data_IF_998056387914
#
_entry.id   IF_998056387914
#
_cell.length_a   1.000
_cell.length_b   1.000
_cell.length_c   1.000
_cell.angle_alpha   90.00
_cell.angle_beta   90.00
_cell.angle_gamma   90.00
#
_symmetry.space_group_name_H-M   'P 1'
#
loop_
_entity.id
_entity.type
_entity.pdbx_description
1 polymer ?
#
# COMPACT_ATOMS: atom_id res chain seq x y z
N UNK A 1 9.53 -17.08 -8.09
CA UNK A 1 9.59 -18.11 -9.48
C UNK A 1 8.11 -17.25 -10.24
N UNK A 2 8.28 -16.88 -11.31
CA UNK A 2 6.95 -16.06 -11.86
C UNK A 2 6.77 -16.85 -13.17
N UNK A 3 5.63 -17.07 -13.10
CA UNK A 3 4.24 -18.09 -14.26
C UNK A 3 3.46 -17.19 -14.82
N UNK A 4 3.60 -17.33 -16.49
CA UNK A 4 2.73 -16.71 -17.29
C UNK A 4 1.23 -17.71 -17.13
N UNK A 5 0.06 -16.97 -16.85
CA UNK A 5 -0.73 -17.86 -17.77
C UNK A 5 -1.84 -16.89 -18.87
N UNK A 6 -2.37 -17.50 -19.78
CA UNK A 6 -3.05 -16.74 -20.62
C UNK A 6 -4.53 -15.72 -20.21
N UNK A 7 -5.31 -16.25 -18.99
CA UNK A 7 -6.67 -15.75 -18.43
C UNK A 7 -6.06 -16.09 -16.91
N UNK A 8 -6.90 -15.29 -16.10
CA UNK A 8 -7.06 -15.75 -14.60
C UNK A 8 -8.25 -15.95 -14.33
N UNK A 9 -8.36 -16.65 -13.97
CA UNK A 9 -10.58 -16.94 -12.97
C UNK A 9 -9.86 -16.99 -11.79
N UNK A 10 -11.22 -16.27 -11.13
CA UNK A 10 -11.55 -15.99 -10.11
C UNK A 10 -11.80 -17.18 -9.25
N UNK A 11 -10.77 -17.81 -8.72
CA UNK A 11 -11.25 -18.91 -8.06
C UNK A 11 -10.43 -19.22 -6.86
N UNK A 12 -10.25 -20.64 -6.12
CA UNK A 12 -8.99 -21.05 -5.05
C UNK A 12 -8.19 -21.62 -5.85
N UNK A 13 -8.31 -22.09 -6.81
CA UNK A 13 -7.33 -23.28 -7.53
C UNK A 13 -6.30 -22.59 -8.42
N UNK A 14 -5.16 -22.75 -8.04
CA UNK A 14 -4.00 -22.24 -8.81
C UNK A 14 -3.75 -22.73 -10.09
N UNK A 15 -3.19 -22.59 -11.50
CA UNK A 15 -3.72 -23.07 -12.44
C UNK A 15 -1.97 -23.44 -12.55
N UNK A 16 -0.95 -23.61 -11.61
CA UNK A 16 0.03 -24.24 -12.05
C UNK A 16 0.05 -24.99 -10.91
N UNK A 17 0.12 -25.65 -10.28
CA UNK A 17 0.05 -26.52 -9.03
C UNK A 17 -1.67 -27.66 -8.96
N UNK A 18 -2.20 -27.24 -9.58
CA UNK A 18 -3.40 -27.96 -9.27
C UNK A 18 -4.35 -28.04 -7.94
N UNK A 19 -3.89 -27.21 -6.84
CA UNK A 19 -4.27 -27.33 -5.82
C UNK A 19 -4.63 -25.55 -5.34
N UNK A 20 -5.30 -25.15 -4.19
CA UNK A 20 -5.88 -24.40 -3.63
C UNK A 20 -4.16 -23.45 -3.15
N UNK A 21 -4.74 -22.33 -3.58
CA UNK A 21 -3.45 -21.25 -2.97
C UNK A 21 -3.35 -21.18 -2.01
N UNK A 22 -2.18 -21.04 -1.59
CA UNK A 22 -1.56 -20.97 0.11
C UNK A 22 -1.22 -19.28 -0.21
N UNK A 23 -0.96 -18.60 1.20
CA UNK A 23 -0.38 -17.13 1.33
C UNK A 23 0.35 -17.03 0.69
N UNK A 24 1.67 -17.62 0.14
CA UNK A 24 2.55 -17.85 -0.55
C UNK A 24 2.76 -17.55 -2.46
N UNK A 25 1.64 -17.02 -2.65
CA UNK A 25 0.94 -16.89 -4.16
C UNK A 25 0.17 -15.18 -4.20
N UNK A 26 1.11 -14.69 -5.30
CA UNK A 26 0.55 -13.47 -5.73
C UNK A 26 0.18 -13.48 -6.95
N UNK A 27 -0.99 -12.54 -7.33
CA UNK A 27 -1.54 -12.79 -8.60
C UNK A 27 -1.36 -11.42 -9.50
N UNK A 28 -0.93 -11.08 -10.35
CA UNK A 28 -1.05 -10.15 -11.40
C UNK A 28 -1.89 -10.15 -12.99
N UNK A 29 -2.69 -9.75 -12.89
CA UNK A 29 -3.77 -10.18 -14.10
C UNK A 29 -3.60 -8.70 -14.67
N UNK A 30 -3.39 -8.53 -16.04
CA UNK A 30 -3.95 -7.90 -16.97
C UNK A 30 -5.69 -8.21 -17.97
N UNK A 31 -6.53 -6.83 -17.63
CA UNK A 31 -7.65 -6.94 -18.38
C UNK A 31 -7.78 -5.83 -19.20
N UNK A 32 -8.70 -5.69 -20.29
CA UNK A 32 -9.28 -5.27 -21.29
C UNK A 32 -10.27 -4.47 -20.64
N UNK A 33 -11.17 -5.40 -19.81
CA UNK A 33 -12.68 -5.14 -19.34
C UNK A 33 -12.99 -4.70 -17.89
N UNK A 34 -12.21 -3.53 -17.55
CA UNK A 34 -12.34 -3.55 -16.30
C UNK A 34 -13.06 -1.98 -16.53
N UNK A 35 -13.94 -1.15 -15.55
CA UNK A 35 -14.32 -0.13 -14.84
C UNK A 35 -13.31 0.97 -14.69
N UNK A 36 -12.31 0.55 -14.27
CA UNK A 36 -11.25 1.10 -13.00
C UNK A 36 -9.95 0.51 -13.54
N UNK A 37 -9.10 1.69 -13.43
CA UNK A 37 -7.55 1.79 -13.73
C UNK A 37 -7.50 0.16 -12.84
N UNK A 38 -7.18 -0.13 -11.62
CA UNK A 38 -7.19 -1.23 -10.76
C UNK A 38 -7.89 -1.45 -9.88
N UNK A 39 -7.52 -2.63 -9.37
CA UNK A 39 -8.52 -3.26 -8.17
C UNK A 39 -7.06 -4.34 -7.96
N UNK A 40 -7.19 -4.23 -6.40
CA UNK A 40 -6.27 -4.61 -5.71
C UNK A 40 -7.09 -5.71 -4.21
N UNK A 41 -7.14 -6.91 -4.26
CA UNK A 41 -7.72 -7.55 -2.77
C UNK A 41 -7.46 -9.26 -3.09
N UNK A 42 -8.14 -9.28 -1.75
CA UNK A 42 -8.52 -10.91 -2.24
C UNK A 42 -10.00 -11.41 -2.49
N UNK A 43 -10.26 -12.34 -3.25
CA UNK A 43 -11.73 -12.52 -3.10
C UNK A 43 -11.79 -14.08 -3.05
N UNK A 44 -12.79 -14.30 -2.53
CA UNK A 44 -13.00 -16.15 -1.45
C UNK A 44 -12.18 -16.90 -1.59
N UNK A 45 -10.81 -16.61 -1.13
CA UNK A 45 -10.29 -18.05 -1.37
C UNK A 45 -8.77 -17.95 -2.07
N UNK A 46 -9.06 -16.84 -2.94
CA UNK A 46 -7.83 -16.85 -3.97
C UNK A 46 -7.09 -16.06 -3.72
N UNK A 47 -5.70 -16.37 -4.36
CA UNK A 47 -4.50 -15.39 -4.02
C UNK A 47 -5.06 -13.48 -4.10
N UNK A 48 -3.93 -13.69 -2.97
CA UNK A 48 -4.31 -11.71 -3.50
C UNK A 48 -3.79 -11.32 -4.50
N UNK A 49 -4.76 -10.45 -5.60
CA UNK A 49 -4.38 -10.39 -6.98
C UNK A 49 -4.46 -8.88 -6.88
N UNK A 50 -3.46 -8.37 -8.07
CA UNK A 50 -3.69 -7.08 -8.58
C UNK A 50 -4.22 -6.77 -9.63
N UNK A 51 -5.06 -6.38 -10.49
CA UNK A 51 -6.01 -6.46 -11.67
C UNK A 51 -5.62 -4.83 -12.05
N UNK A 52 -5.01 -5.32 -13.35
CA UNK A 52 -5.19 -3.74 -14.41
C UNK A 52 -5.59 -3.67 -15.12
N UNK A 53 -6.70 -2.36 -15.43
CA UNK A 53 -6.91 -2.24 -16.99
C UNK A 53 -6.26 -2.09 -17.74
N UNK A 54 -5.38 -2.14 -18.63
CA UNK A 54 -4.76 -1.86 -19.62
C UNK A 54 -4.95 -0.41 -20.45
N UNK A 55 -6.77 -0.29 -20.64
CA UNK A 55 -7.06 1.05 -21.91
C UNK A 55 -7.24 1.85 -20.51
N UNK A 56 -7.16 1.77 -19.29
CA UNK A 56 -7.01 2.58 -18.18
C UNK A 56 -6.40 3.02 -17.29
N UNK A 57 -5.17 2.26 -17.98
CA UNK A 57 -3.72 2.69 -17.11
C UNK A 57 -2.86 2.35 -18.11
N UNK A 58 -2.18 3.30 -18.28
CA UNK A 58 -1.13 4.04 -19.54
C UNK A 58 0.19 2.90 -19.49
N UNK A 59 0.34 3.22 -17.40
CA UNK A 59 1.73 2.26 -17.28
C UNK A 59 1.59 0.94 -17.01
N UNK A 60 0.49 0.27 -17.57
CA UNK A 60 0.67 -0.92 -16.77
C UNK A 60 1.93 -1.93 -16.93
N UNK A 61 2.52 -1.86 -18.24
CA UNK A 61 4.04 -2.22 -18.13
C UNK A 61 4.87 -2.36 -17.15
N UNK A 62 4.61 -0.72 -16.64
CA UNK A 62 5.77 -0.69 -15.66
C UNK A 62 5.40 -1.60 -14.37
N UNK A 63 4.02 -1.60 -14.10
CA UNK A 63 3.17 -2.24 -13.17
C UNK A 63 3.79 -3.69 -13.08
N UNK A 64 3.46 -4.06 -14.40
CA UNK A 64 3.94 -5.50 -14.13
C UNK A 64 5.18 -5.62 -13.75
N UNK A 65 6.12 -4.58 -14.89
CA UNK A 65 7.77 -4.56 -14.39
C UNK A 65 8.04 -5.02 -12.84
N UNK A 66 7.38 -4.10 -11.83
CA UNK A 66 7.63 -3.81 -10.40
C UNK A 66 6.78 -4.80 -9.77
N UNK A 67 5.68 -5.57 -10.30
CA UNK A 67 5.35 -6.97 -9.85
C UNK A 67 6.61 -8.13 -9.99
N UNK A 68 7.04 -8.13 -11.14
CA UNK A 68 8.31 -8.81 -11.46
C UNK A 68 8.96 -8.67 -10.10
N UNK A 69 10.12 -7.43 -10.11
CA UNK A 69 11.16 -7.48 -9.60
C UNK A 69 10.70 -7.36 -8.08
N UNK A 70 9.28 -7.16 -7.53
CA UNK A 70 8.81 -7.38 -6.20
C UNK A 70 9.20 -8.89 -5.45
N UNK A 71 8.39 -9.97 -6.81
CA UNK A 71 8.57 -11.52 -6.67
C UNK A 71 9.90 -12.00 -6.21
N UNK A 72 10.56 -11.25 -7.51
CA UNK A 72 12.27 -11.75 -7.33
C UNK A 72 13.35 -11.82 -6.21
N UNK A 73 12.82 -10.34 -5.77
CA UNK A 73 13.41 -9.30 -4.45
C UNK A 73 13.27 -10.29 -3.54
N UNK A 74 12.29 -10.74 -3.03
CA UNK A 74 11.62 -11.31 -2.34
C UNK A 74 11.39 -12.88 -2.51
N UNK A 75 11.82 -13.56 -3.14
CA UNK A 75 11.73 -15.26 -3.56
C UNK A 75 10.08 -15.72 -3.42
N UNK A 76 9.40 -14.63 -4.13
CA UNK A 76 7.80 -14.96 -3.87
C UNK A 76 7.43 -15.60 -5.55
N UNK A 77 5.79 -16.92 -5.26
CA UNK A 77 5.69 -17.29 -6.86
C UNK A 77 4.66 -16.53 -6.95
N UNK A 78 4.99 -15.69 -8.06
CA UNK A 78 3.77 -14.98 -8.82
C UNK A 78 3.03 -15.67 -9.95
N UNK A 79 2.01 -15.44 -10.31
CA UNK A 79 1.46 -15.69 -11.86
C UNK A 79 0.87 -14.21 -12.15
N UNK A 80 1.31 -14.16 -13.52
CA UNK A 80 0.88 -12.98 -14.74
C UNK A 80 0.07 -13.76 -15.47
N UNK A 81 -0.66 -13.35 -15.29
CA UNK A 81 -2.29 -13.45 -16.34
C UNK A 81 -2.51 -12.75 -17.52
N UNK A 82 -1.59 -12.79 -18.37
CA UNK A 82 -1.51 -11.66 -19.82
C UNK A 82 -1.12 -12.36 -21.32
N UNK A 83 -1.31 -12.13 -22.28
CA UNK A 83 -1.04 -12.49 -23.27
C UNK A 83 0.45 -12.77 -23.64
N UNK A 84 0.99 -14.01 -24.41
CA UNK A 84 2.77 -13.61 -24.43
C UNK A 84 3.48 -12.39 -25.01
N UNK A 85 2.88 -11.42 -25.80
CA UNK A 85 2.81 -10.58 -26.57
C UNK A 85 3.00 -9.63 -25.03
N UNK A 86 2.41 -9.71 -24.67
CA UNK A 86 2.17 -8.42 -23.17
C UNK A 86 3.27 -8.89 -21.85
N UNK A 87 3.39 -10.14 -21.95
CA UNK A 87 4.40 -10.15 -21.15
C UNK A 87 5.61 -10.08 -21.14
N UNK A 88 6.01 -10.18 -22.89
CA UNK A 88 7.05 -10.28 -23.29
C UNK A 88 7.43 -8.75 -23.05
N UNK A 89 6.33 -7.82 -23.60
CA UNK A 89 6.76 -6.29 -23.77
C UNK A 89 7.24 -5.93 -22.39
N UNK A 90 6.00 -6.42 -20.98
CA UNK A 90 6.59 -6.06 -19.78
C UNK A 90 7.78 -6.96 -19.04
N UNK A 91 8.40 -7.96 -19.63
CA UNK A 91 9.44 -8.20 -19.65
C UNK A 91 11.01 -7.65 -20.01
N UNK A 92 10.79 -6.75 -21.12
CA UNK A 92 11.63 -6.14 -21.77
C UNK A 92 11.73 -4.36 -21.28
N UNK A 93 10.45 -4.13 -20.79
CA UNK A 93 10.79 -3.12 -20.12
C UNK A 93 11.22 -3.17 -18.91
N UNK A 94 11.11 -4.18 -17.65
CA UNK A 94 12.19 -4.72 -16.70
C UNK A 94 13.36 -4.75 -16.99
N UNK A 95 13.75 -5.74 -17.81
CA UNK A 95 14.91 -5.43 -18.26
C UNK A 95 15.99 -4.26 -18.42
N UNK A 96 15.07 -3.19 -19.05
CA UNK A 96 15.78 -2.12 -19.59
C UNK A 96 15.60 -1.13 -18.46
N UNK A 97 15.13 -1.51 -17.17
CA UNK A 97 14.74 -0.46 -16.48
C UNK A 97 15.13 -1.26 -15.34
N UNK A 98 15.84 -0.12 -14.07
CA UNK A 98 16.27 -0.04 -12.57
C UNK A 98 15.12 -0.17 -11.89
N UNK A 99 14.98 -1.15 -11.03
CA UNK A 99 14.24 -1.06 -10.09
C UNK A 99 14.66 -0.86 -8.59
N UNK A 100 15.73 -0.36 -8.62
CA UNK A 100 16.09 0.69 -7.61
C UNK A 100 16.12 2.27 -7.97
N UNK A 101 15.11 2.87 -8.61
CA UNK A 101 14.71 3.92 -8.80
C UNK A 101 14.87 4.93 -7.54
N UNK A 102 15.84 5.58 -7.65
CA UNK A 102 15.85 6.93 -6.28
C UNK A 102 14.80 8.04 -6.86
N UNK A 103 14.22 8.26 -6.95
CA UNK A 103 13.28 9.16 -7.62
C UNK A 103 11.32 8.38 -7.90
N UNK A 104 11.28 9.55 -7.27
CA UNK A 104 9.58 9.67 -8.31
C UNK A 104 8.77 9.53 -9.42
N UNK A 105 8.10 8.74 -10.09
CA UNK A 105 7.82 8.76 -11.29
C UNK A 105 6.40 9.86 -11.85
N UNK A 106 6.43 10.48 -12.23
CA UNK A 106 5.35 11.14 -12.85
C UNK A 106 3.99 11.48 -12.18
N UNK A 107 3.51 9.97 -12.27
CA UNK A 107 1.97 9.88 -12.02
C UNK A 107 2.40 9.39 -10.72
N UNK A 108 3.24 8.67 -9.64
CA UNK A 108 3.27 8.92 -8.35
C UNK A 108 3.15 10.41 -7.53
N UNK A 109 2.04 10.12 -6.00
CA UNK A 109 2.18 11.22 -5.06
C UNK A 109 3.61 11.57 -4.33
N UNK A 110 3.28 13.11 -3.93
CA UNK A 110 4.45 13.90 -3.56
C UNK A 110 4.76 12.97 -2.10
N UNK A 111 3.45 12.76 -1.87
CA UNK A 111 3.44 12.57 -0.16
C UNK A 111 2.47 11.27 0.03
N UNK A 112 3.25 10.44 0.97
CA UNK A 112 2.71 9.43 1.32
C UNK A 112 1.82 9.55 2.24
N UNK A 113 0.99 8.64 2.60
CA UNK A 113 0.40 8.50 3.85
C UNK A 113 0.06 7.20 4.40
N UNK A 114 0.50 7.48 5.86
CA UNK A 114 0.35 5.88 7.03
C UNK A 114 -1.19 6.54 8.03
N UNK A 115 -1.68 5.45 7.95
CA UNK A 115 -2.97 6.04 9.21
C UNK A 115 -2.62 4.95 9.95
N UNK A 116 -2.82 5.50 11.44
CA UNK A 116 -2.56 4.16 12.53
C UNK A 116 -3.73 4.86 14.06
N UNK A 117 -3.42 3.83 14.92
CA UNK A 117 -4.30 4.14 16.01
C UNK A 117 -3.37 5.36 16.92
N UNK A 118 -4.35 6.63 17.80
CA UNK A 118 -3.53 7.14 18.88
C UNK A 118 -2.34 6.19 19.58
N UNK A 119 -2.62 5.14 20.31
CA UNK A 119 -1.77 4.28 21.08
C UNK A 119 -0.58 3.87 20.23
N UNK A 120 -1.17 3.15 19.04
CA UNK A 120 0.33 3.22 18.09
C UNK A 120 1.44 4.42 17.70
N UNK A 121 0.42 5.60 17.66
CA UNK A 121 0.77 6.99 17.25
C UNK A 121 2.36 7.01 18.40
N UNK A 122 1.52 7.53 19.30
CA UNK A 122 2.59 7.56 21.03
C UNK A 122 3.72 6.27 21.17
N UNK A 123 3.37 5.34 20.74
CA UNK A 123 4.64 4.35 20.21
C UNK A 123 5.71 4.44 19.71
N UNK A 124 5.35 5.22 18.09
CA UNK A 124 5.83 5.57 17.30
C UNK A 124 6.76 6.63 17.63
N UNK A 125 6.35 7.73 18.44
CA UNK A 125 7.01 8.88 18.41
C UNK A 125 8.11 8.62 19.62
N UNK A 126 7.47 7.54 20.40
CA UNK A 126 8.95 6.98 21.37
C UNK A 126 9.88 6.27 20.69
N UNK A 127 9.32 5.51 20.11
CA UNK A 127 10.68 4.73 18.78
C UNK A 127 11.48 5.50 17.91
N UNK A 128 10.68 6.70 17.32
CA UNK A 128 11.26 7.84 16.05
C UNK A 128 11.05 7.34 14.97
N UNK A 129 10.13 6.14 14.93
CA UNK A 129 10.15 5.49 13.56
C UNK A 129 8.86 4.69 13.14
N UNK A 130 8.56 4.76 12.01
CA UNK A 130 7.33 3.49 11.96
C UNK A 130 8.26 2.22 11.69
N UNK A 131 7.44 1.09 12.09
CA UNK A 131 8.14 -0.62 11.56
C UNK A 131 7.13 -1.33 11.71
N UNK A 132 7.26 -2.09 10.32
CA UNK A 132 6.92 -2.67 9.77
C UNK A 132 6.18 -4.26 10.69
N UNK A 133 4.99 -4.92 10.41
CA UNK A 133 4.73 -5.91 11.22
C UNK A 133 5.25 -6.99 11.81
N UNK A 134 6.29 -7.85 11.05
CA UNK A 134 7.16 -8.52 11.64
C UNK A 134 8.67 -7.36 12.80
N UNK A 135 8.59 -6.65 11.80
CA UNK A 135 9.77 -6.33 12.74
C UNK A 135 9.24 -5.38 14.11
N UNK A 136 7.94 -5.12 14.69
CA UNK A 136 7.18 -4.76 15.56
C UNK A 136 7.28 -6.00 16.53
N UNK A 137 7.12 -7.38 16.21
CA UNK A 137 6.79 -8.79 16.79
C UNK A 137 7.80 -9.69 17.04
N UNK A 138 9.21 -9.22 16.01
CA UNK A 138 10.32 -10.01 16.55
C UNK A 138 10.19 -10.75 18.03
N UNK A 139 9.88 -9.71 19.23
CA UNK A 139 10.05 -10.42 20.51
C UNK A 139 8.82 -10.33 21.60
N UNK A 140 8.01 -10.16 20.35
CA UNK A 140 6.53 -10.30 21.16
C UNK A 140 5.67 -12.36 21.09
N UNK A 141 5.10 -12.12 22.21
CA UNK A 141 4.33 -13.34 22.30
C UNK A 141 3.23 -13.14 21.60
N UNK A 142 2.58 -12.11 21.56
CA UNK A 142 1.19 -12.14 21.17
C UNK A 142 1.12 -10.82 19.87
N UNK A 143 0.92 -11.26 18.47
CA UNK A 143 1.15 -10.18 17.86
C UNK A 143 0.45 -9.18 17.65
N UNK A 144 0.93 -8.34 17.30
CA UNK A 144 0.41 -6.54 17.54
C UNK A 144 0.39 -6.02 15.90
N UNK A 145 -1.16 -5.70 15.82
CA UNK A 145 -1.39 -4.46 14.25
C UNK A 145 -1.24 -5.30 12.95
N UNK A 146 -1.56 -6.61 13.23
CA UNK A 146 -1.44 -7.13 11.70
C UNK A 146 -2.49 -6.92 10.80
N UNK A 147 -2.64 -6.68 9.22
CA UNK A 147 -3.60 -5.86 8.88
C UNK A 147 -4.71 -6.99 8.45
N UNK A 148 -6.02 -7.23 8.43
CA UNK A 148 -7.11 -7.63 8.16
C UNK A 148 -6.79 -7.75 6.66
N UNK A 149 -6.40 -9.11 5.65
CA UNK A 149 -6.57 -9.35 4.46
C UNK A 149 -5.25 -9.17 3.53
N UNK A 150 -4.03 -8.52 4.40
CA UNK A 150 -3.33 -8.76 3.83
C UNK A 150 -2.50 -9.89 3.28
N UNK A 151 -1.66 -9.95 2.02
CA UNK A 151 -0.95 -11.27 2.43
C UNK A 151 0.38 -11.47 3.46
N UNK A 152 1.06 -12.71 3.36
CA UNK A 152 2.08 -12.82 4.38
C UNK A 152 3.14 -12.17 3.93
N UNK A 153 3.76 -11.26 2.79
CA UNK A 153 4.92 -11.19 2.08
C UNK A 153 5.06 -9.34 2.61
N UNK A 154 3.56 -8.97 2.75
CA UNK A 154 3.49 -7.60 3.27
C UNK A 154 3.99 -7.25 4.87
N UNK A 155 4.20 -8.43 5.50
CA UNK A 155 4.50 -7.93 6.98
C UNK A 155 5.95 -7.86 7.06
N UNK A 156 6.92 -7.82 6.30
CA UNK A 156 8.39 -6.92 6.53
C UNK A 156 8.30 -5.00 5.75
N UNK A 157 6.80 -5.22 5.35
CA UNK A 157 6.68 -3.67 4.92
C UNK A 157 5.49 -3.20 5.60
N UNK A 158 6.16 -1.48 5.29
CA UNK A 158 4.92 -0.31 5.89
C UNK A 158 4.06 0.16 4.83
N UNK A 159 3.41 -0.03 4.96
CA UNK A 159 2.44 0.10 3.48
C UNK A 159 1.34 1.59 3.38
N UNK A 160 1.84 2.24 2.93
CA UNK A 160 1.22 3.81 2.31
C UNK A 160 -0.19 3.56 1.83
N UNK A 161 -1.23 4.50 2.07
CA UNK A 161 -2.55 4.65 1.29
C UNK A 161 -2.51 5.94 1.05
N UNK A 162 -3.34 6.39 -0.10
CA UNK A 162 -3.88 8.05 -0.19
C UNK A 162 -5.35 7.93 0.03
N UNK A 163 -5.91 8.86 0.44
CA UNK A 163 -7.24 9.07 0.16
C UNK A 163 -8.17 8.40 1.84
N UNK A 164 -9.48 8.55 1.64
CA UNK A 164 -10.12 7.13 2.83
C UNK A 164 -9.55 5.99 2.98
N UNK A 165 -8.84 5.48 2.03
CA UNK A 165 -8.60 4.04 2.19
C UNK A 165 -7.58 3.51 3.35
N UNK A 166 -6.68 4.44 3.64
CA UNK A 166 -5.44 4.21 4.88
C UNK A 166 -6.56 3.99 6.32
N UNK A 167 -8.07 4.85 6.14
CA UNK A 167 -8.36 5.01 7.81
C UNK A 167 -9.64 3.83 7.61
N UNK A 168 -10.33 3.19 6.84
CA UNK A 168 -10.31 1.95 6.53
C UNK A 168 -10.21 1.21 7.31
N UNK A 169 -8.75 0.99 7.36
CA UNK A 169 -7.84 0.01 8.05
C UNK A 169 -7.77 0.40 9.39
N UNK A 170 -8.16 1.17 9.96
CA UNK A 170 -7.81 2.07 11.32
C UNK A 170 -9.30 1.56 12.04
N UNK A 171 -10.22 1.39 11.03
CA UNK A 171 -11.66 1.66 11.31
C UNK A 171 -11.69 -0.30 11.84
N UNK A 172 -11.33 -1.20 10.71
CA UNK A 172 -11.00 -2.22 10.47
C UNK A 172 -10.68 -2.92 11.80
N UNK A 173 -9.10 -2.62 11.99
CA UNK A 173 -8.36 -3.18 13.13
C UNK A 173 -9.17 -3.07 14.57
N UNK A 174 -10.05 -2.05 14.64
CA UNK A 174 -10.74 -1.59 15.66
C UNK A 174 -11.76 -2.57 16.10
N UNK A 175 -12.26 -2.89 15.01
CA UNK A 175 -14.13 -3.60 14.82
C UNK A 175 -13.55 -5.05 14.81
N UNK A 176 -12.27 -5.62 14.17
CA UNK A 176 -11.85 -7.03 14.12
C UNK A 176 -12.54 -7.56 13.15
N UNK A 177 -13.07 -6.43 12.08
CA UNK A 177 -13.62 -7.21 10.50
C UNK A 177 -13.15 -5.91 9.75
N UNK A 178 -13.30 -6.59 8.20
CA UNK A 178 -13.09 -5.55 7.35
C UNK A 178 -14.01 -4.91 7.54
N UNK A 179 -14.50 -3.42 7.31
CA UNK A 179 -15.11 -2.49 7.02
C UNK A 179 -15.07 -1.59 5.92
N UNK A 180 -15.45 -1.47 5.12
CA UNK A 180 -15.63 -0.84 3.90
C UNK A 180 -16.04 0.44 4.31
N UNK A 181 -17.22 0.41 5.05
CA UNK A 181 -18.24 1.91 5.28
C UNK A 181 -17.36 2.72 5.50
N UNK A 182 -16.96 3.88 4.51
CA UNK A 182 -16.83 5.39 4.75
C UNK A 182 -16.91 6.09 5.95
N UNK A 183 -18.31 6.01 6.20
CA UNK A 183 -19.27 6.60 7.22
C UNK A 183 -19.30 6.44 8.38
N UNK A 184 -19.08 5.29 8.88
CA UNK A 184 -19.41 4.44 9.78
C UNK A 184 -18.33 5.03 10.89
N UNK A 185 -18.85 5.37 11.81
CA UNK A 185 -17.86 6.18 13.16
C UNK A 185 -17.01 4.97 13.76
N UNK A 186 -15.91 5.45 13.89
CA UNK A 186 -14.68 4.96 14.85
C UNK A 186 -13.77 5.67 15.49
N UNK A 187 -13.36 5.64 16.05
CA UNK A 187 -12.18 6.40 17.21
C UNK A 187 -11.27 6.44 16.69
N UNK A 188 -11.09 8.12 15.82
CA UNK A 188 -9.59 8.53 14.80
C UNK A 188 -8.51 8.35 15.76
N UNK A 189 -7.66 7.82 15.19
CA UNK A 189 -6.12 7.65 15.14
C UNK A 189 -5.32 9.05 14.89
N UNK A 190 -4.31 8.90 14.34
CA UNK A 190 -3.31 9.59 13.67
C UNK A 190 -3.07 9.53 11.84
N UNK A 191 -2.80 10.35 11.19
CA UNK A 191 -2.72 10.22 9.63
C UNK A 191 -1.31 10.83 9.48
N UNK A 192 -0.15 10.47 9.09
CA UNK A 192 1.07 10.96 8.99
C UNK A 192 1.51 10.92 7.59
N UNK A 193 1.78 11.87 7.62
CA UNK A 193 2.18 13.04 5.41
C UNK A 193 3.68 12.69 5.64
N UNK A 194 4.42 11.99 4.50
CA UNK A 194 5.63 11.92 4.11
C UNK A 194 5.60 12.24 3.19
N UNK A 195 7.26 12.95 3.33
CA UNK A 195 7.70 13.40 1.73
C UNK A 195 8.11 12.06 1.00
N UNK A 196 7.76 11.99 -0.14
CA UNK A 196 7.76 10.52 -1.00
C UNK A 196 9.17 10.87 -1.92
N UNK A 197 9.39 12.25 -2.01
CA UNK A 197 10.44 12.32 -3.15
C UNK A 197 11.97 12.50 -2.46
N UNK A 198 11.95 12.72 -0.94
CA UNK A 198 12.95 12.29 -0.09
C UNK A 198 12.76 10.67 -0.02
N UNK A 199 11.93 9.50 0.70
CA UNK A 199 11.98 8.77 0.60
C UNK A 199 12.76 7.88 -0.54
N UNK A 200 12.05 8.22 -1.98
CA UNK A 200 12.78 7.63 -3.15
C UNK A 200 14.28 8.25 -2.89
N UNK A 201 14.57 8.95 -2.93
CA UNK A 201 16.08 9.80 -3.31
C UNK A 201 16.79 9.20 -2.33
N UNK A 202 16.82 8.53 -1.32
CA UNK A 202 17.18 7.58 -0.59
C UNK A 202 17.70 6.05 -0.56
N UNK A 203 15.84 5.83 -1.68
CA UNK A 203 16.40 4.72 -2.39
C UNK A 203 14.99 3.59 -1.18
N UNK A 204 14.53 4.04 -0.54
CA UNK A 204 13.73 3.42 0.31
C UNK A 204 12.69 2.76 0.11
N UNK A 205 12.04 3.30 -1.49
CA UNK A 205 10.76 2.73 -1.74
C UNK A 205 10.38 1.55 -2.73
N UNK A 206 9.95 1.02 -2.22
CA UNK A 206 9.85 -0.71 -2.61
C UNK A 206 7.74 0.16 -3.37
N UNK A 207 8.43 -0.76 -4.80
CA UNK A 207 7.05 -0.93 -5.60
C UNK A 207 6.54 -2.27 -5.90
N UNK A 208 5.31 -2.64 -5.83
CA UNK A 208 4.59 -3.94 -6.59
C UNK A 208 3.76 -4.26 -7.60
N UNK A 209 3.45 -2.96 -8.24
CA UNK A 209 3.23 -2.65 -9.39
C UNK A 209 1.39 -2.06 -8.86
N UNK A 210 1.18 -1.93 -7.63
CA UNK A 210 0.14 -1.44 -7.23
C UNK A 210 0.58 -0.43 -5.97
N UNK A 211 0.86 -0.89 -4.98
CA UNK A 211 1.84 -0.13 -3.51
C UNK A 211 2.82 0.34 -3.62
N UNK A 212 3.01 1.65 -2.95
CA UNK A 212 4.48 1.71 -2.83
C UNK A 212 4.20 1.74 -1.36
N UNK A 213 5.79 1.27 -1.06
CA UNK A 213 6.04 0.44 0.34
C UNK A 213 7.39 0.65 0.94
N UNK A 214 7.66 0.67 2.41
CA UNK A 214 9.13 0.78 2.75
C UNK A 214 9.09 -0.38 3.40
N UNK A 215 10.25 -0.91 2.88
CA UNK A 215 10.38 -2.45 4.29
C UNK A 215 11.29 -2.12 5.58
N UNK A 216 10.84 -3.22 6.52
CA UNK A 216 11.52 -2.55 7.36
C UNK A 216 10.42 -2.01 8.61
N UNK A 217 11.39 -0.98 8.31
CA UNK A 217 11.66 0.35 9.09
C UNK A 217 11.68 1.52 8.53
N UNK A 218 10.94 3.07 8.44
CA UNK A 218 10.98 4.36 8.17
C UNK A 218 11.40 5.40 9.41
N UNK A 219 12.12 5.86 9.37
CA UNK A 219 12.58 7.17 10.52
C UNK A 219 11.42 8.10 10.36
N UNK A 220 11.65 8.73 11.62
CA UNK A 220 9.83 9.78 11.05
C UNK A 220 10.87 11.14 10.65
N UNK A 221 12.28 11.50 11.40
CA UNK A 221 13.24 12.04 10.81
C UNK A 221 13.61 11.84 9.25
N UNK A 222 14.06 12.03 8.47
CA UNK A 222 13.92 13.28 7.85
C UNK A 222 12.73 13.26 7.04
N UNK A 223 11.66 12.29 7.70
CA UNK A 223 10.81 12.01 5.80
C UNK A 223 9.07 12.22 6.57
N UNK A 224 9.29 12.62 7.99
CA UNK A 224 7.78 13.05 8.47
C UNK A 224 7.47 14.42 8.08
N UNK A 225 6.45 15.01 7.42
CA UNK A 225 6.34 16.18 7.51
C UNK A 225 5.49 16.80 8.04
N UNK A 226 4.13 16.26 8.75
CA UNK A 226 2.56 16.74 9.38
C UNK A 226 2.55 15.22 9.48
N UNK A 227 1.32 15.67 10.70
CA UNK A 227 0.37 14.69 11.43
C UNK A 227 -0.85 15.26 12.13
N UNK A 228 -1.83 14.51 11.12
CA UNK A 228 -3.19 14.80 11.75
C UNK A 228 -3.87 13.96 12.77
N UNK A 229 -4.27 14.70 13.67
CA UNK A 229 -5.01 14.32 14.42
C UNK A 229 -6.01 15.23 14.89
N UNK A 230 -7.36 14.39 15.69
CA UNK A 230 -8.76 14.82 15.94
C UNK A 230 -8.36 16.35 16.55
N UNK A 231 -7.72 16.66 17.34
CA UNK A 231 -7.92 18.04 17.92
C UNK A 231 -6.78 19.28 17.24
N UNK A 232 -6.01 18.50 16.50
CA UNK A 232 -5.20 19.84 15.43
C UNK A 232 -6.14 19.72 14.04
N UNK A 233 -6.97 18.83 13.46
CA UNK A 233 -7.75 19.06 12.52
C UNK A 233 -9.26 19.53 13.10
N UNK A 234 -9.13 20.22 14.24
CA UNK A 234 -10.69 20.89 14.48
C UNK A 234 -12.08 19.82 14.85
N UNK A 235 -11.73 18.41 15.15
CA UNK A 235 -12.88 17.73 15.42
C UNK A 235 -13.04 17.97 16.98
N UNK A 236 -14.20 17.72 17.40
CA UNK A 236 -14.47 18.35 18.67
C UNK A 236 -14.26 17.02 19.68
N UNK A 237 -14.36 15.62 18.89
CA UNK A 237 -14.46 14.64 19.71
C UNK A 237 -13.38 13.62 18.97
N UNK A 238 -12.96 12.50 19.56
CA UNK A 238 -12.17 11.62 18.80
C UNK A 238 -12.52 10.61 17.83
N UNK A 239 -14.68 11.05 18.09
CA UNK A 239 -15.37 9.79 16.88
C UNK A 239 -15.61 10.64 16.24
N UNK A 240 -15.06 9.94 14.74
CA UNK A 240 -15.75 10.97 13.48
C UNK A 240 -16.02 9.56 12.28
N UNK A 241 -15.66 9.88 11.12
CA UNK A 241 -15.96 8.74 10.11
C UNK A 241 -14.69 8.56 9.17
N UNK A 242 -14.19 7.99 8.88
CA UNK A 242 -13.18 7.75 7.78
C UNK A 242 -13.09 8.78 7.07
N UNK A 243 -14.35 9.19 6.37
CA UNK A 243 -14.33 10.15 5.05
C UNK A 243 -14.81 11.47 6.20
N UNK A 244 -14.69 12.09 6.89
CA UNK A 244 -14.63 13.22 7.66
C UNK A 244 -13.48 13.52 8.14
N UNK A 245 -12.79 12.49 9.04
CA UNK A 245 -11.85 12.72 9.13
C UNK A 245 -10.10 12.74 8.06
N UNK A 246 -10.57 12.05 7.02
CA UNK A 246 -9.60 12.36 5.61
C UNK A 246 -9.75 13.95 4.95
N UNK A 247 -11.00 14.21 5.20
CA UNK A 247 -10.78 15.32 4.08
C UNK A 247 -10.52 16.77 4.87
N UNK A 248 -10.69 16.73 6.08
CA UNK A 248 -10.21 17.50 7.27
C UNK A 248 -8.90 17.64 7.15
N UNK A 249 -8.39 16.13 7.72
CA UNK A 249 -6.59 15.97 7.68
C UNK A 249 -6.19 16.77 6.40
N UNK A 250 -6.57 16.20 5.16
CA UNK A 250 -6.04 16.38 3.83
C UNK A 250 -6.02 17.77 3.55
N UNK A 251 -7.34 18.80 4.01
CA UNK A 251 -7.63 20.03 3.83
C UNK A 251 -6.34 21.26 4.14
N UNK A 252 -6.53 20.26 5.73
CA UNK A 252 -5.34 21.01 6.79
C UNK A 252 -4.21 20.63 6.09
N UNK A 253 -3.69 19.68 5.82
CA UNK A 253 -2.34 19.61 5.59
C UNK A 253 -2.02 20.41 4.40
N UNK A 254 -2.89 20.41 2.83
CA UNK A 254 -2.73 21.48 2.25
C UNK A 254 -2.32 23.09 2.36
N UNK A 255 -3.37 23.07 3.55
CA UNK A 255 -3.31 24.76 3.66
C UNK A 255 -1.78 24.90 3.99
N UNK A 256 -1.49 24.06 5.07
CA UNK A 256 -0.45 24.42 5.54
C UNK A 256 0.71 24.21 4.97
N UNK A 257 0.74 23.69 4.16
CA UNK A 257 2.10 23.37 2.90
C UNK A 257 2.25 24.86 1.77
N UNK A 258 0.88 24.96 1.68
CA UNK A 258 0.62 25.81 0.75
C UNK A 258 1.01 27.63 1.45
N UNK A 259 0.65 27.68 2.89
CA UNK A 259 0.63 28.78 3.18
C UNK A 259 1.64 28.70 4.46
N UNK A 260 1.96 27.71 4.98
CA UNK A 260 2.79 27.67 6.63
C UNK A 260 4.30 28.01 5.92
N UNK A 261 4.95 28.11 4.44
CA UNK A 261 5.65 28.61 3.85
C UNK A 261 5.66 29.59 4.07
N UNK A 262 5.05 30.73 4.05
CA UNK A 262 5.06 32.07 3.68
C UNK A 262 5.37 32.90 5.05
N UNK A 263 5.89 32.36 6.38
CA UNK A 263 6.36 32.75 7.63
C UNK A 263 7.47 32.40 8.44
N UNK A 264 8.70 31.71 7.04
CA UNK A 264 9.96 32.07 8.01
C UNK A 264 11.02 32.59 7.01
#
# INVERSE_FOLDING_TARGET
>A
MIYRVDSFTENNINPITNCEYDSTWLVFALSSDMDTPMIVGTNNGCAYTIKISKQLHDDWKMAVGDFIGYCDANRINGIIAATENEYSEAQNYYVGHSYNETFLRDYETPVLVHSTSMENWIQIQKDGMLKSWNKLNIFKKEPIGKQLGDPVHFSDYIMFGGGVSSKIVVNSKQSGKIVMDIDSEYKTGARLYFDAEKIAKDGLLVRDGAHIKVKDCLPLKPYLIWTATWDNVGLETQISTPRIFAELSDEKFEYINHYGQCHE
#
